data_IF_485487912824
#
_entry.id   IF_485487912824
#
_cell.length_a   1.000
_cell.length_b   1.000
_cell.length_c   1.000
_cell.angle_alpha   90.00
_cell.angle_beta   90.00
_cell.angle_gamma   90.00
#
_symmetry.space_group_name_H-M   'P 1'
#
loop_
_entity.id
_entity.type
_entity.pdbx_description
1 polymer ?
#
# COMPACT_ATOMS: atom_id res chain seq x y z
N UNK A 1 -17.45 24.10 58.12
CA UNK A 1 -16.52 23.07 57.75
C UNK A 1 -17.68 22.45 57.01
N UNK A 2 -17.52 23.32 55.65
CA UNK A 2 -16.74 23.37 54.10
C UNK A 2 -16.62 22.05 53.60
N UNK A 3 -17.40 21.47 52.56
CA UNK A 3 -17.07 21.17 51.52
C UNK A 3 -18.35 21.43 50.22
N UNK A 4 -17.00 22.65 49.28
CA UNK A 4 -18.26 23.06 48.16
C UNK A 4 -17.45 22.39 46.73
N UNK A 5 -18.28 22.27 46.01
CA UNK A 5 -18.64 22.40 44.48
C UNK A 5 -17.64 21.97 43.59
N UNK A 6 -18.07 20.91 42.21
CA UNK A 6 -17.54 21.10 41.16
C UNK A 6 -16.38 22.23 41.11
N UNK A 7 -15.70 21.71 40.51
CA UNK A 7 -14.24 23.17 39.54
C UNK A 7 -14.06 22.51 38.92
N UNK A 8 -14.68 22.04 37.45
CA UNK A 8 -13.89 21.84 36.31
C UNK A 8 -13.08 23.01 35.97
N UNK A 9 -11.76 22.19 36.01
CA UNK A 9 -10.63 22.91 35.16
C UNK A 9 -10.81 22.84 33.46
N UNK A 10 -11.17 23.64 33.05
CA UNK A 10 -11.07 24.24 31.81
C UNK A 10 -9.98 24.67 31.55
N UNK A 11 -8.76 24.01 31.48
CA UNK A 11 -7.32 24.27 30.57
C UNK A 11 -7.77 24.60 29.73
N UNK A 12 -7.57 25.70 29.12
CA UNK A 12 -7.88 26.61 27.51
C UNK A 12 -6.46 25.64 27.18
N UNK A 13 -6.57 24.36 26.72
CA UNK A 13 -5.10 24.69 25.55
C UNK A 13 -5.56 25.04 24.60
N UNK A 14 -4.93 26.44 24.24
CA UNK A 14 -4.49 26.76 23.13
C UNK A 14 -4.22 26.01 22.22
N UNK A 15 -5.10 25.79 20.82
CA UNK A 15 -4.12 25.17 20.20
C UNK A 15 -3.08 25.42 19.37
N UNK A 16 -1.99 25.29 20.10
CA UNK A 16 -1.06 25.89 19.33
C UNK A 16 -0.40 25.01 18.31
N UNK A 17 -0.51 25.34 16.88
CA UNK A 17 -0.53 24.56 16.06
C UNK A 17 0.68 24.05 15.40
N UNK A 18 0.90 22.53 16.25
CA UNK A 18 1.99 21.35 15.78
C UNK A 18 1.97 21.30 14.58
N UNK A 19 3.24 21.04 14.47
CA UNK A 19 3.32 20.22 12.96
C UNK A 19 3.65 18.72 13.35
N UNK A 20 2.14 18.38 12.58
CA UNK A 20 1.77 16.84 12.64
C UNK A 20 2.06 16.04 11.15
N UNK A 21 2.90 15.00 11.28
CA UNK A 21 3.40 13.82 10.07
C UNK A 21 2.47 12.60 10.21
N UNK A 22 2.09 12.36 9.39
CA UNK A 22 1.73 10.91 9.01
C UNK A 22 2.81 9.94 9.00
N UNK A 23 3.19 8.74 9.47
CA UNK A 23 4.41 8.54 9.30
C UNK A 23 4.03 6.65 9.12
N UNK A 24 4.19 5.68 7.99
CA UNK A 24 4.42 4.80 7.94
C UNK A 24 5.95 4.31 8.09
N UNK A 25 6.56 3.30 8.87
CA UNK A 25 7.27 2.40 8.82
C UNK A 25 7.40 0.92 10.11
N UNK A 26 8.72 0.42 9.46
CA UNK A 26 8.89 -0.65 10.38
C UNK A 26 10.05 -0.44 11.33
N UNK A 27 9.74 -1.17 12.85
CA UNK A 27 10.92 -1.36 13.60
C UNK A 27 10.87 -2.59 14.48
N UNK A 28 12.00 -2.63 14.35
CA UNK A 28 12.47 -4.02 14.89
C UNK A 28 12.17 -5.03 16.60
N UNK A 29 11.47 -3.56 16.80
CA UNK A 29 10.77 -4.03 18.23
C UNK A 29 9.42 -4.84 18.27
N UNK A 30 9.20 -4.62 17.11
CA UNK A 30 7.73 -5.11 16.87
C UNK A 30 7.79 -6.18 15.52
N UNK A 31 7.36 -6.93 15.98
CA UNK A 31 7.34 -8.82 14.61
C UNK A 31 6.05 -8.53 14.69
N UNK A 32 5.52 -9.46 13.58
CA UNK A 32 4.76 -9.97 13.26
C UNK A 32 3.96 -10.71 14.26
N UNK A 33 4.12 -11.77 15.00
CA UNK A 33 3.84 -12.52 16.09
C UNK A 33 3.03 -11.50 16.91
N UNK A 34 3.85 -10.48 16.97
CA UNK A 34 3.60 -9.58 18.89
C UNK A 34 1.55 -9.17 18.13
N UNK A 35 1.71 -9.50 16.87
CA UNK A 35 0.28 -8.54 16.31
C UNK A 35 -0.72 -9.83 15.78
N UNK A 36 0.24 -10.63 15.94
CA UNK A 36 -1.40 -12.03 15.40
C UNK A 36 -1.97 -12.28 16.25
N UNK A 37 -3.25 -12.26 15.89
CA UNK A 37 -4.57 -12.61 16.99
C UNK A 37 -4.53 -13.78 18.18
N UNK A 38 -3.87 -14.84 17.16
CA UNK A 38 -3.42 -16.06 18.07
C UNK A 38 -2.35 -15.85 19.18
N UNK A 39 -1.43 -15.04 19.22
CA UNK A 39 -0.36 -14.86 19.83
C UNK A 39 -0.70 -13.15 20.74
N UNK A 40 -1.37 -12.67 20.81
CA UNK A 40 -1.37 -10.95 21.07
C UNK A 40 -1.99 -11.00 22.46
N UNK A 41 -0.82 -10.07 23.19
CA UNK A 41 -0.54 -9.96 24.71
C UNK A 41 -0.98 -8.51 24.69
N UNK A 42 -2.07 -8.34 25.51
CA UNK A 42 -2.51 -6.53 25.03
C UNK A 42 -1.12 -5.75 26.07
N UNK A 43 -0.77 -6.64 27.50
CA UNK A 43 0.20 -5.98 27.85
C UNK A 43 1.71 -6.20 27.99
N UNK A 44 2.30 -6.91 27.04
CA UNK A 44 3.54 -7.02 26.17
C UNK A 44 3.32 -6.12 25.11
N UNK A 45 2.40 -6.36 24.53
CA UNK A 45 2.31 -4.98 23.67
C UNK A 45 2.29 -3.54 23.66
N UNK A 46 1.52 -3.15 24.64
CA UNK A 46 1.53 -2.04 25.14
C UNK A 46 2.71 -1.31 25.96
N UNK A 47 3.69 -2.23 26.27
CA UNK A 47 5.26 -2.06 26.99
C UNK A 47 5.90 -1.87 25.98
N UNK A 48 5.86 -2.57 24.67
CA UNK A 48 6.42 -2.37 23.45
C UNK A 48 6.48 -1.08 22.67
N UNK A 49 4.79 -1.03 22.78
CA UNK A 49 4.43 0.74 21.92
C UNK A 49 5.29 1.96 23.31
N UNK A 50 4.84 1.55 24.32
CA UNK A 50 5.96 2.64 25.61
C UNK A 50 7.57 2.86 24.37
N UNK A 51 8.02 1.50 24.84
CA UNK A 51 9.59 1.44 24.08
C UNK A 51 9.70 2.03 22.60
N UNK A 52 8.82 1.75 21.89
CA UNK A 52 8.62 2.42 20.62
C UNK A 52 8.59 4.09 20.50
N UNK A 53 7.86 4.39 21.15
CA UNK A 53 7.58 5.60 20.94
C UNK A 53 8.72 6.55 22.32
N UNK A 54 9.11 6.15 23.21
CA UNK A 54 10.72 6.48 23.60
C UNK A 54 11.60 6.40 22.48
N UNK A 55 11.61 5.15 21.57
CA UNK A 55 13.04 5.47 20.96
C UNK A 55 12.93 6.05 19.78
N UNK A 56 11.40 6.72 19.51
CA UNK A 56 11.20 7.72 18.68
C UNK A 56 11.17 9.20 19.13
N UNK A 57 11.46 9.09 20.16
CA UNK A 57 11.60 10.38 21.26
C UNK A 57 13.08 10.78 21.06
N UNK A 58 13.93 9.71 20.93
CA UNK A 58 15.55 9.68 21.35
C UNK A 58 15.87 9.79 19.49
N UNK A 59 15.40 9.28 18.61
CA UNK A 59 16.00 9.95 17.26
C UNK A 59 15.40 11.09 16.93
N UNK A 60 14.32 11.54 17.19
CA UNK A 60 14.08 13.09 16.77
C UNK A 60 14.34 14.60 17.75
N UNK A 61 14.70 13.80 18.76
CA UNK A 61 15.40 14.92 20.48
C UNK A 61 14.46 16.06 20.60
N UNK A 62 14.71 17.27 20.39
CA UNK A 62 13.85 18.52 21.25
C UNK A 62 13.08 18.96 20.70
N UNK A 63 13.04 18.57 19.08
CA UNK A 63 11.64 19.05 18.56
C UNK A 63 10.30 17.52 19.09
N UNK A 64 10.36 16.63 19.34
CA UNK A 64 9.46 15.81 19.94
C UNK A 64 8.41 15.95 20.53
N UNK A 65 7.51 16.19 20.02
CA UNK A 65 6.41 16.19 20.93
C UNK A 65 5.44 14.87 21.06
N UNK A 66 5.30 14.33 20.47
CA UNK A 66 4.11 12.80 20.69
C UNK A 66 4.66 12.05 19.21
N UNK A 67 4.54 10.99 20.03
CA UNK A 67 4.18 9.79 18.69
C UNK A 67 2.91 8.73 18.98
N UNK A 68 1.59 8.87 18.38
CA UNK A 68 0.79 7.52 18.62
C UNK A 68 0.38 6.81 17.36
N UNK A 69 0.78 5.61 17.88
CA UNK A 69 0.86 4.30 16.83
C UNK A 69 -0.87 3.94 17.01
N UNK A 70 -1.47 4.46 15.58
CA UNK A 70 -3.11 3.99 15.31
C UNK A 70 -3.20 2.35 14.92
N UNK A 71 -2.43 1.90 13.90
CA UNK A 71 -2.79 1.20 13.18
C UNK A 71 -1.19 -0.11 13.23
N UNK A 72 -1.32 -1.23 13.39
CA UNK A 72 0.12 -2.27 12.47
C UNK A 72 -0.65 -3.06 11.51
N UNK A 73 0.71 -3.30 10.59
CA UNK A 73 -0.51 -3.96 9.12
C UNK A 73 0.85 -5.13 9.31
N UNK A 74 0.23 -6.20 8.67
CA UNK A 74 1.64 -7.58 8.47
C UNK A 74 2.31 -6.97 7.20
N UNK A 75 3.14 -7.17 6.57
CA UNK A 75 3.47 -7.29 4.85
C UNK A 75 4.26 -8.47 5.32
N UNK A 76 4.54 -9.20 4.22
CA UNK A 76 5.01 -10.48 3.71
C UNK A 76 4.89 -11.37 4.98
N UNK A 77 5.92 -12.68 5.10
CA UNK A 77 5.71 -13.58 6.55
C UNK A 77 6.12 -12.46 7.98
N UNK A 78 6.58 -12.08 8.24
CA UNK A 78 7.23 -11.36 9.33
C UNK A 78 7.31 -9.77 9.12
N UNK A 79 7.39 -8.93 8.72
CA UNK A 79 7.13 -7.62 8.95
C UNK A 79 6.26 -7.12 9.58
N UNK A 80 5.47 -6.42 10.57
CA UNK A 80 4.96 -5.27 11.05
C UNK A 80 5.20 -3.77 10.77
N UNK A 81 4.43 -3.52 10.19
CA UNK A 81 4.68 -1.99 9.67
C UNK A 81 3.74 -1.19 10.22
N UNK A 82 3.66 -0.27 11.60
CA UNK A 82 3.13 0.88 12.22
C UNK A 82 2.92 1.64 11.35
N UNK A 83 1.27 2.40 11.72
CA UNK A 83 0.92 3.69 10.49
C UNK A 83 0.76 4.51 12.14
N UNK A 84 1.14 5.44 12.14
CA UNK A 84 1.05 6.52 13.03
C UNK A 84 1.11 8.08 12.96
N UNK A 85 1.01 9.12 14.20
CA UNK A 85 0.99 10.41 13.99
C UNK A 85 2.47 10.79 14.40
N UNK A 86 3.47 11.53 14.32
CA UNK A 86 3.97 12.33 14.59
C UNK A 86 4.45 13.75 14.87
N UNK A 87 3.98 13.90 16.32
CA UNK A 87 3.65 15.49 16.49
C UNK A 87 5.34 15.98 16.78
N UNK A 88 5.31 17.16 16.68
CA UNK A 88 6.28 17.76 16.83
C UNK A 88 6.34 19.33 17.19
N UNK A 89 6.78 20.04 18.08
CA UNK A 89 6.41 21.15 18.35
C UNK A 89 6.69 21.97 17.62
N UNK A 90 5.63 23.53 17.91
CA UNK A 90 5.20 24.33 17.59
C UNK A 90 6.26 25.40 16.15
N UNK A 91 7.11 24.99 16.27
CA UNK A 91 8.70 25.77 15.67
C UNK A 91 9.73 24.29 15.53
N UNK A 92 9.52 23.54 14.66
CA UNK A 92 10.38 22.28 14.63
C UNK A 92 11.72 22.80 14.22
N UNK A 93 12.97 23.08 14.60
CA UNK A 93 14.04 22.92 14.10
C UNK A 93 14.68 21.96 12.91
N UNK A 94 14.19 20.81 13.41
CA UNK A 94 14.34 19.79 12.64
C UNK A 94 13.22 19.95 11.05
N UNK A 95 14.17 19.37 9.75
CA UNK A 95 13.38 19.55 8.59
C UNK A 95 12.73 17.81 8.11
N UNK A 96 11.72 17.86 7.59
CA UNK A 96 11.71 16.43 7.20
C UNK A 96 12.95 15.59 6.57
N UNK A 97 13.70 16.09 5.77
CA UNK A 97 14.81 15.47 5.54
C UNK A 97 15.70 15.18 6.28
N UNK A 98 15.72 15.76 7.45
CA UNK A 98 16.53 15.57 8.64
C UNK A 98 16.01 15.00 9.81
N UNK A 99 14.42 14.29 9.44
CA UNK A 99 13.70 13.15 10.37
C UNK A 99 14.76 12.01 9.74
N UNK A 100 14.25 12.06 8.37
CA UNK A 100 14.44 10.57 7.44
C UNK A 100 15.42 10.47 7.64
N UNK A 101 16.84 10.68 7.67
CA UNK A 101 18.39 10.93 7.48
C UNK A 101 18.61 10.93 9.23
N UNK A 102 17.53 10.95 10.09
CA UNK A 102 18.55 10.36 11.21
C UNK A 102 17.74 9.22 11.39
N UNK A 103 16.75 8.62 11.03
CA UNK A 103 15.90 7.40 11.34
C UNK A 103 16.71 6.60 10.60
N UNK A 104 17.18 6.75 9.36
CA UNK A 104 18.14 5.71 8.02
C UNK A 104 19.44 5.73 8.75
N UNK A 105 20.32 6.79 9.64
CA UNK A 105 21.17 6.16 10.32
C UNK A 105 21.15 5.13 11.50
N UNK A 106 19.89 4.68 12.18
CA UNK A 106 19.73 3.80 13.30
C UNK A 106 20.03 2.79 12.97
N UNK A 107 19.41 2.27 11.43
CA UNK A 107 19.24 0.98 10.87
C UNK A 107 18.26 0.22 11.85
N UNK A 108 17.61 0.23 12.60
CA UNK A 108 16.65 -0.41 13.97
C UNK A 108 14.75 0.43 13.45
N UNK A 109 15.25 1.40 12.51
CA UNK A 109 14.01 2.12 12.12
C UNK A 109 14.33 2.41 10.50
N UNK A 110 13.03 1.76 9.67
CA UNK A 110 12.40 1.78 8.58
C UNK A 110 11.38 2.85 8.30
N UNK A 111 11.70 3.88 7.25
CA UNK A 111 10.42 4.99 7.13
C UNK A 111 10.29 4.16 5.80
N UNK A 112 8.57 4.46 5.42
CA UNK A 112 8.40 4.16 3.84
C UNK A 112 7.12 5.27 3.49
N UNK A 113 6.29 6.18 4.22
CA UNK A 113 5.90 7.30 4.19
C UNK A 113 6.08 8.19 5.04
N UNK A 114 6.27 9.57 5.02
CA UNK A 114 6.27 10.47 6.04
C UNK A 114 5.45 11.76 5.29
N UNK A 115 4.30 12.21 5.41
CA UNK A 115 4.24 13.13 5.00
C UNK A 115 3.72 14.39 6.20
N UNK A 116 3.51 15.65 5.73
CA UNK A 116 2.73 16.45 6.68
C UNK A 116 1.66 16.97 6.24
N UNK A 117 0.98 16.69 7.53
CA UNK A 117 -0.45 16.94 7.72
C UNK A 117 -0.81 18.26 8.06
N UNK A 118 -1.30 18.98 6.97
CA UNK A 118 -1.97 20.82 7.37
C UNK A 118 -3.54 20.24 8.40
N UNK A 119 -3.26 21.05 9.52
CA UNK A 119 -4.32 20.41 10.37
C UNK A 119 -5.40 21.46 9.65
N UNK A 120 -6.69 20.39 9.01
CA UNK A 120 -7.96 21.06 8.81
C UNK A 120 -8.64 21.35 10.47
N UNK A 121 -9.16 22.27 10.71
CA UNK A 121 -9.88 22.47 11.98
C UNK A 121 -11.15 22.50 11.47
N UNK A 122 -11.45 20.89 11.58
CA UNK A 122 -12.84 20.02 11.87
C UNK A 122 -13.59 20.79 13.60
N UNK A 123 -14.26 21.17 13.49
CA UNK A 123 -14.98 21.68 14.99
C UNK A 123 -15.07 20.42 15.77
N UNK A 124 -14.39 20.01 16.53
CA UNK A 124 -14.54 19.01 17.67
C UNK A 124 -16.26 18.07 17.50
N UNK A 125 -15.76 16.69 17.20
CA UNK A 125 -16.44 15.47 17.75
C UNK A 125 -15.43 14.81 18.16
N UNK A 126 -15.40 15.13 19.64
CA UNK A 126 -15.49 13.86 20.74
C UNK A 126 -16.04 13.15 19.84
N UNK A 127 -15.00 11.73 19.36
CA UNK A 127 -15.25 10.46 19.72
C UNK A 127 -14.49 10.28 20.65
N UNK A 128 -15.28 9.69 21.74
CA UNK A 128 -13.76 9.11 22.74
C UNK A 128 -13.69 7.27 22.20
N UNK A 129 -12.41 7.73 22.17
CA UNK A 129 -12.44 5.81 22.04
C UNK A 129 -12.25 4.96 23.66
N UNK A 130 -13.53 4.29 22.88
CA UNK A 130 -14.22 3.56 24.05
C UNK A 130 -13.19 2.37 23.13
N UNK A 131 -12.53 1.63 23.76
CA UNK A 131 -12.36 -0.16 23.55
C UNK A 131 -13.71 -0.43 23.44
N UNK A 132 -13.86 -1.07 22.64
CA UNK A 132 -14.64 -1.53 22.24
C UNK A 132 -14.91 -2.87 22.31
N UNK A 133 -14.48 -4.14 23.37
CA UNK A 133 -15.62 -4.60 23.49
C UNK A 133 -16.43 -5.25 22.90
N UNK A 134 -16.12 -6.00 21.41
CA UNK A 134 -17.42 -6.17 21.01
C UNK A 134 -18.63 -6.61 21.66
N UNK A 135 -19.80 -6.12 22.29
CA UNK A 135 -20.67 -6.13 22.54
C UNK A 135 -21.68 -6.34 20.99
N UNK A 136 -20.90 -7.60 20.64
CA UNK A 136 -22.09 -8.30 19.28
C UNK A 136 -23.48 -8.77 19.08
N UNK A 137 -24.09 -7.60 19.52
CA UNK A 137 -25.47 -8.04 19.31
C UNK A 137 -26.11 -8.90 18.62
N UNK A 138 -26.11 -8.72 17.43
CA UNK A 138 -26.05 -9.39 16.33
C UNK A 138 -24.55 -10.03 15.08
N UNK A 139 -24.78 -10.85 14.83
CA UNK A 139 -23.98 -11.62 13.91
C UNK A 139 -24.33 -11.41 12.33
N UNK A 140 -23.62 -10.53 11.63
CA UNK A 140 -23.60 -10.19 10.14
C UNK A 140 -23.38 -11.15 9.52
N UNK A 141 -24.06 -11.62 8.11
CA UNK A 141 -23.98 -12.39 7.16
C UNK A 141 -24.49 -14.20 7.60
N UNK A 142 -25.24 -14.17 8.04
CA UNK A 142 -25.84 -15.13 8.90
C UNK A 142 -25.32 -16.56 10.13
N UNK A 143 -23.94 -15.01 10.56
CA UNK A 143 -23.35 -15.51 11.71
C UNK A 143 -24.35 -16.24 12.76
N UNK A 144 -23.82 -17.19 13.85
CA UNK A 144 -24.10 -17.86 14.79
C UNK A 144 -23.60 -16.96 15.94
N UNK A 145 -24.58 -16.33 16.70
CA UNK A 145 -24.39 -15.20 17.91
C UNK A 145 -23.95 -16.45 19.21
N UNK A 146 -22.67 -16.49 19.67
CA UNK A 146 -22.49 -17.61 20.76
C UNK A 146 -22.88 -17.10 22.58
N UNK A 147 -22.93 -17.65 23.36
CA UNK A 147 -23.41 -17.22 24.44
C UNK A 147 -21.89 -16.66 25.42
N UNK A 148 -21.28 -16.30 24.47
CA UNK A 148 -19.88 -15.51 25.42
C UNK A 148 -20.13 -14.23 24.50
N UNK A 149 -21.18 -13.55 23.62
CA UNK A 149 -21.15 -12.17 23.09
C UNK A 149 -19.90 -12.50 21.67
N UNK A 150 -19.54 -13.71 21.46
CA UNK A 150 -18.63 -13.51 19.81
C UNK A 150 -19.43 -14.64 19.03
N UNK A 151 -19.40 -13.89 17.14
CA UNK A 151 -19.90 -14.44 16.38
C UNK A 151 -19.09 -15.74 15.93
N UNK A 152 -19.96 -16.73 15.57
CA UNK A 152 -19.09 -17.86 14.75
C UNK A 152 -19.69 -17.42 13.25
N UNK A 153 -18.77 -16.86 12.98
CA UNK A 153 -18.87 -16.69 10.93
C UNK A 153 -19.22 -18.30 9.95
N UNK A 154 -19.81 -18.05 9.16
CA UNK A 154 -20.07 -18.78 8.08
C UNK A 154 -18.75 -18.80 7.21
N UNK A 155 -18.51 -19.69 6.85
CA UNK A 155 -17.16 -19.95 5.58
C UNK A 155 -17.37 -18.76 4.97
N UNK A 156 -16.15 -18.35 4.60
CA UNK A 156 -15.83 -17.38 4.00
C UNK A 156 -16.56 -15.44 4.34
N UNK A 157 -16.67 -15.95 5.78
CA UNK A 157 -16.68 -14.61 6.64
C UNK A 157 -16.03 -15.14 7.73
N UNK A 158 -15.41 -13.40 8.25
CA UNK A 158 -14.34 -13.54 9.70
C UNK A 158 -14.83 -11.50 10.33
N UNK A 159 -13.85 -11.84 11.13
CA UNK A 159 -14.49 -10.41 11.82
C UNK A 159 -15.37 -10.98 13.10
N UNK A 160 -15.46 -9.51 13.95
CA UNK A 160 -15.80 -9.70 15.22
C UNK A 160 -17.35 -9.80 15.30
N UNK A 161 -17.87 -9.49 14.16
CA UNK A 161 -19.49 -9.56 13.48
C UNK A 161 -19.60 -10.33 12.38
N UNK A 162 -18.97 -11.08 12.07
CA UNK A 162 -18.49 -11.75 10.77
C UNK A 162 -19.03 -10.50 9.57
N UNK A 163 -18.21 -9.17 9.34
CA UNK A 163 -18.41 -8.23 8.58
C UNK A 163 -17.15 -8.35 7.38
N UNK A 164 -16.14 -9.14 7.51
CA UNK A 164 -15.15 -8.95 7.05
C UNK A 164 -15.19 -10.66 5.95
N UNK A 165 -15.20 -10.24 4.70
CA UNK A 165 -15.68 -11.14 3.41
C UNK A 165 -14.48 -11.92 2.96
N UNK A 166 -14.18 -13.26 3.12
CA UNK A 166 -13.34 -13.75 2.50
C UNK A 166 -13.51 -14.21 0.96
N UNK A 167 -12.52 -13.66 0.22
CA UNK A 167 -12.64 -13.83 -1.39
C UNK A 167 -11.71 -14.70 -2.23
N UNK A 168 -11.72 -15.46 -3.12
CA UNK A 168 -10.95 -16.71 -3.61
C UNK A 168 -11.14 -16.30 -5.08
N UNK A 169 -9.82 -17.18 -5.38
CA UNK A 169 -9.97 -16.91 -6.85
C UNK A 169 -9.28 -15.15 -6.90
N UNK A 170 -8.81 -14.14 -6.42
CA UNK A 170 -8.04 -12.70 -7.15
C UNK A 170 -9.65 -11.55 -6.63
N UNK A 171 -10.70 -12.38 -6.02
CA UNK A 171 -11.80 -11.81 -5.83
C UNK A 171 -11.83 -10.63 -4.87
N UNK A 172 -12.76 -9.36 -4.27
CA UNK A 172 -12.18 -8.54 -4.19
C UNK A 172 -13.84 -8.11 -3.19
N UNK A 173 -13.42 -7.97 -1.69
CA UNK A 173 -14.37 -8.08 -0.94
C UNK A 173 -14.98 -6.93 -0.43
N UNK A 174 -16.33 -6.04 -0.62
CA UNK A 174 -16.90 -5.35 -0.28
C UNK A 174 -18.58 -5.32 -0.29
N UNK A 175 -18.95 -4.58 1.06
CA UNK A 175 -20.10 -4.79 1.53
C UNK A 175 -20.69 -6.61 1.72
N UNK A 176 -19.90 -7.58 2.03
CA UNK A 176 -20.01 -8.76 2.66
C UNK A 176 -20.19 -9.53 1.66
N UNK A 177 -19.55 -9.67 0.19
CA UNK A 177 -19.67 -9.45 -0.84
C UNK A 177 -18.60 -9.68 -1.69
N UNK A 178 -18.04 -10.92 -2.36
CA UNK A 178 -16.79 -10.84 -3.27
C UNK A 178 -17.15 -10.05 -4.47
N UNK A 179 -16.13 -9.03 -5.03
CA UNK A 179 -16.28 -8.65 -6.59
C UNK A 179 -15.14 -9.20 -7.31
N UNK A 180 -15.67 -10.67 -8.21
CA UNK A 180 -14.85 -11.16 -8.66
C UNK A 180 -14.09 -11.00 -10.44
N UNK A 181 -13.21 -11.24 -10.57
CA UNK A 181 -12.55 -10.80 -11.84
C UNK A 181 -13.21 -11.30 -12.93
N UNK A 182 -13.17 -11.10 -14.20
CA UNK A 182 -13.81 -11.40 -15.40
C UNK A 182 -13.79 -13.16 -15.46
N UNK A 183 -14.98 -13.53 -15.53
CA UNK A 183 -14.90 -15.29 -15.83
C UNK A 183 -15.20 -16.15 -14.14
N UNK A 184 -15.15 -15.49 -13.45
CA UNK A 184 -15.90 -16.01 -12.02
C UNK A 184 -16.64 -15.14 -11.47
N UNK A 185 -17.94 -15.97 -10.78
CA UNK A 185 -18.81 -15.20 -10.66
C UNK A 185 -19.73 -15.71 -9.17
N UNK A 186 -18.98 -16.07 -8.15
CA UNK A 186 -19.97 -17.02 -7.07
C UNK A 186 -19.75 -15.53 -5.63
N UNK A 187 -20.68 -15.76 -4.77
CA UNK A 187 -20.51 -14.58 -3.67
C UNK A 187 -19.06 -14.74 -3.10
N UNK A 188 -18.23 -15.69 -3.81
CA UNK A 188 -16.96 -15.76 -3.03
C UNK A 188 -15.79 -15.84 -4.16
N UNK A 189 -16.39 -15.65 -4.87
CA UNK A 189 -15.28 -15.62 -6.56
C UNK A 189 -14.64 -17.34 -6.43
N UNK A 190 -15.80 -18.48 -6.06
CA UNK A 190 -15.15 -20.07 -5.97
C UNK A 190 -15.83 -20.11 -7.31
N UNK A 191 -14.85 -21.48 -7.79
CA UNK A 191 -15.25 -21.85 -9.13
C UNK A 191 -16.65 -22.94 -9.33
N UNK A 192 -17.68 -21.81 -9.25
CA UNK A 192 -18.88 -23.24 -9.88
C UNK A 192 -19.01 -23.08 -11.46
N UNK A 193 -19.69 -24.72 -11.10
CA UNK A 193 -20.25 -24.82 -13.27
C UNK A 193 -21.33 -24.02 -12.84
N UNK A 194 -21.64 -23.47 -13.91
CA UNK A 194 -22.66 -23.60 -15.15
C UNK A 194 -23.74 -22.15 -14.21
N UNK A 195 -23.56 -20.82 -14.35
CA UNK A 195 -23.95 -20.02 -13.82
C UNK A 195 -25.02 -19.25 -15.18
N UNK A 196 -26.16 -18.64 -15.06
CA UNK A 196 -27.33 -17.98 -15.45
C UNK A 196 -26.33 -16.61 -15.52
N UNK A 197 -27.17 -15.76 -16.95
CA UNK A 197 -27.00 -14.06 -16.53
C UNK A 197 -26.63 -13.71 -15.72
N UNK A 198 -25.20 -12.99 -15.66
CA UNK A 198 -25.01 -11.62 -14.55
C UNK A 198 -25.57 -10.52 -15.28
N UNK A 199 -26.04 -9.53 -13.79
CA UNK A 199 -26.60 -8.13 -14.10
C UNK A 199 -26.02 -7.24 -13.68
N UNK A 200 -24.69 -7.40 -13.36
CA UNK A 200 -23.41 -6.30 -13.06
C UNK A 200 -22.40 -6.23 -14.65
N UNK A 201 -23.07 -4.87 -15.12
CA UNK A 201 -22.03 -4.75 -16.05
C UNK A 201 -20.82 -4.15 -16.00
N UNK A 202 -19.85 -4.64 -16.34
CA UNK A 202 -18.09 -4.15 -16.17
C UNK A 202 -18.11 -2.99 -17.06
N UNK A 203 -17.67 -2.22 -16.74
CA UNK A 203 -17.83 -0.77 -17.27
C UNK A 203 -16.57 -1.04 -18.12
N UNK A 204 -16.96 -0.67 -19.35
CA UNK A 204 -15.56 -0.20 -20.33
C UNK A 204 -15.29 1.12 -21.04
N UNK A 205 -16.05 1.66 -20.17
CA UNK A 205 -15.94 3.36 -20.87
C UNK A 205 -14.64 4.38 -19.86
N UNK A 206 -13.94 3.90 -18.90
CA UNK A 206 -13.40 4.30 -17.67
C UNK A 206 -12.14 3.51 -17.82
N UNK A 207 -11.21 3.61 -17.18
CA UNK A 207 -9.32 3.20 -17.37
C UNK A 207 -8.73 3.86 -16.12
N UNK A 208 -8.22 2.91 -14.99
CA UNK A 208 -7.24 3.29 -14.28
C UNK A 208 -5.82 3.41 -14.54
N UNK A 209 -5.19 4.71 -13.66
CA UNK A 209 -3.83 4.92 -14.12
C UNK A 209 -3.16 3.95 -12.88
N UNK A 210 -2.54 2.90 -13.13
CA UNK A 210 -1.80 1.97 -12.03
C UNK A 210 -0.63 1.91 -12.04
N UNK A 211 0.42 2.84 -11.09
CA UNK A 211 1.26 3.02 -10.91
C UNK A 211 2.00 1.41 -9.82
N UNK A 212 3.03 1.56 -10.27
CA UNK A 212 3.98 0.30 -9.18
C UNK A 212 5.17 0.55 -9.27
N UNK A 213 6.09 1.07 -8.05
CA UNK A 213 6.87 2.33 -8.32
C UNK A 213 7.89 1.49 -6.88
N UNK A 214 9.18 1.33 -7.03
CA UNK A 214 10.09 0.51 -6.18
C UNK A 214 10.81 1.84 -5.54
N UNK A 215 10.65 1.54 -4.07
CA UNK A 215 11.49 2.79 -3.10
C UNK A 215 12.13 3.12 -2.98
N UNK A 216 14.02 2.76 -3.23
CA UNK A 216 14.97 1.83 -2.71
C UNK A 216 15.81 3.55 -3.47
N UNK A 217 17.15 3.77 -2.86
CA UNK A 217 17.38 5.37 -2.32
C UNK A 217 18.20 5.31 -4.18
N UNK A 218 18.29 4.37 -5.45
CA UNK A 218 18.77 3.77 -6.34
C UNK A 218 17.32 4.62 -7.23
N UNK A 219 16.32 4.38 -7.14
CA UNK A 219 14.88 4.96 -7.89
C UNK A 219 14.81 6.45 -7.33
N UNK A 220 15.38 7.45 -6.55
CA UNK A 220 15.17 8.62 -5.91
C UNK A 220 15.13 9.79 -6.81
N UNK A 221 16.18 9.21 -8.06
CA UNK A 221 15.61 10.15 -9.42
C UNK A 221 14.77 10.08 -10.06
N UNK A 222 14.35 8.86 -10.45
CA UNK A 222 13.07 8.29 -11.48
C UNK A 222 11.60 8.82 -10.48
N UNK A 223 11.95 8.68 -9.39
CA UNK A 223 10.26 9.17 -8.69
C UNK A 223 10.34 10.63 -8.51
N UNK A 224 10.85 11.39 -8.28
CA UNK A 224 10.92 12.84 -8.94
C UNK A 224 10.59 12.98 -10.61
N UNK A 225 11.32 12.50 -11.17
CA UNK A 225 10.95 12.36 -12.41
C UNK A 225 9.40 11.90 -12.70
N UNK A 226 8.80 10.46 -12.42
CA UNK A 226 7.77 10.08 -12.52
C UNK A 226 7.05 11.58 -12.20
N UNK A 227 7.00 11.80 -10.54
CA UNK A 227 6.38 12.85 -10.11
C UNK A 227 5.92 14.19 -10.70
N UNK A 228 6.98 14.52 -11.60
CA UNK A 228 7.21 15.46 -12.30
C UNK A 228 6.48 15.44 -13.78
N UNK A 229 6.18 14.10 -14.52
CA UNK A 229 5.39 14.10 -15.71
C UNK A 229 4.01 12.87 -15.46
N UNK A 230 3.74 12.72 -14.22
CA UNK A 230 2.30 12.37 -14.14
C UNK A 230 1.09 13.10 -14.64
N UNK A 231 1.17 15.22 -14.17
CA UNK A 231 0.30 15.75 -14.51
C UNK A 231 0.20 15.78 -16.44
N UNK A 232 1.27 15.49 -16.93
CA UNK A 232 1.16 15.64 -18.83
C UNK A 232 0.89 13.91 -18.84
N UNK A 233 1.21 12.93 -18.53
CA UNK A 233 0.92 11.38 -18.50
C UNK A 233 -0.84 11.72 -18.46
N UNK A 234 -1.44 12.27 -17.36
CA UNK A 234 -2.71 12.59 -17.19
C UNK A 234 -3.50 13.23 -18.09
N UNK A 235 -2.81 14.55 -18.92
CA UNK A 235 -3.38 15.05 -20.06
C UNK A 235 -3.17 14.29 -21.03
N UNK A 236 -2.44 13.35 -21.32
CA UNK A 236 -2.42 12.74 -22.34
C UNK A 236 -3.36 11.63 -22.14
N UNK A 237 -3.88 10.80 -21.80
CA UNK A 237 -5.16 10.80 -21.54
C UNK A 237 -6.29 11.13 -21.69
N UNK A 238 -6.67 12.09 -21.48
CA UNK A 238 -7.67 13.24 -21.69
C UNK A 238 -7.54 13.06 -23.10
N UNK A 239 -6.39 13.85 -23.92
CA UNK A 239 -6.07 14.12 -24.75
C UNK A 239 -6.39 12.78 -26.23
N UNK A 240 -6.44 11.54 -25.93
CA UNK A 240 -6.96 10.47 -26.53
C UNK A 240 -8.33 10.18 -26.03
N UNK A 241 -8.89 11.34 -25.31
CA UNK A 241 -10.54 10.66 -24.87
C UNK A 241 -10.80 9.63 -24.15
N UNK A 242 -9.88 9.35 -23.30
CA UNK A 242 -9.68 7.94 -22.43
C UNK A 242 -9.73 8.94 -21.02
N UNK A 243 -11.09 8.57 -20.17
CA UNK A 243 -11.66 8.86 -18.95
C UNK A 243 -10.97 7.81 -17.83
N UNK A 244 -10.23 8.58 -17.03
CA UNK A 244 -9.48 7.93 -15.82
C UNK A 244 -10.09 8.48 -14.61
N UNK A 245 -10.92 6.78 -14.34
CA UNK A 245 -11.86 6.96 -13.04
C UNK A 245 -11.12 6.56 -11.90
N UNK A 246 -9.88 6.15 -11.79
CA UNK A 246 -9.26 5.89 -10.82
C UNK A 246 -7.40 5.78 -10.84
N UNK A 247 -6.70 5.86 -9.38
CA UNK A 247 -6.06 5.95 -9.17
C UNK A 247 -5.13 5.04 -8.37
N UNK A 248 -4.27 4.10 -8.92
CA UNK A 248 -3.90 3.09 -7.87
C UNK A 248 -2.39 3.56 -7.82
N UNK A 249 -1.48 3.22 -6.88
CA UNK A 249 -0.15 2.82 -6.18
C UNK A 249 -0.18 2.10 -5.84
N UNK A 250 0.85 1.14 -6.19
CA UNK A 250 1.46 0.50 -4.96
C UNK A 250 3.22 0.95 -5.24
N UNK A 251 3.51 0.98 -4.02
CA UNK A 251 4.59 1.19 -3.34
C UNK A 251 5.15 0.31 -2.55
N UNK A 252 6.42 -0.55 -2.87
CA UNK A 252 7.14 -1.58 -2.32
C UNK A 252 8.81 -1.28 -2.03
N UNK A 253 9.38 -2.03 -1.04
CA UNK A 253 10.47 -2.16 -0.71
C UNK A 253 10.93 -3.58 0.15
N UNK A 254 12.14 -4.00 -0.52
CA UNK A 254 12.41 -5.35 0.35
C UNK A 254 13.96 -4.55 0.78
N UNK A 255 14.03 -5.09 1.96
CA UNK A 255 15.58 -4.60 2.62
C UNK A 255 15.65 -6.01 3.94
N UNK A 256 16.83 -6.57 3.18
CA UNK A 256 17.58 -7.40 4.52
C UNK A 256 16.00 -8.03 5.61
N UNK A 257 15.55 -8.52 4.63
CA UNK A 257 14.11 -9.55 4.97
C UNK A 257 13.21 -8.82 5.53
N UNK A 258 13.03 -7.35 5.88
CA UNK A 258 12.05 -6.08 5.69
C UNK A 258 11.34 -6.03 4.72
N UNK A 259 9.78 -6.90 4.61
CA UNK A 259 9.33 -6.27 3.46
C UNK A 259 7.84 -5.60 3.72
N UNK A 260 8.27 -4.55 2.74
CA UNK A 260 7.37 -3.44 2.96
C UNK A 260 6.07 -3.67 1.36
N UNK A 261 4.86 -3.36 1.42
CA UNK A 261 4.07 -3.48 0.18
C UNK A 261 2.93 -3.01 0.55
N UNK A 262 2.48 -1.63 -0.27
CA UNK A 262 1.47 -1.17 0.23
C UNK A 262 1.04 -0.33 -0.93
N UNK A 263 -0.94 -0.51 -1.38
CA UNK A 263 -1.58 0.02 -2.48
C UNK A 263 -2.03 0.39 -2.30
N UNK A 264 -2.33 1.93 -2.30
CA UNK A 264 -3.63 2.96 -2.02
C UNK A 264 -4.50 3.34 -3.59
N UNK A 265 -5.29 3.75 -3.29
CA UNK A 265 -6.23 4.57 -4.53
C UNK A 265 -6.66 5.52 -4.03
N UNK A 266 -6.76 6.69 -5.36
CA UNK A 266 -7.72 8.04 -4.94
C UNK A 266 -8.17 7.99 -6.52
N UNK A 267 -9.43 9.37 -6.13
CA UNK A 267 -10.32 9.44 -7.52
C UNK A 267 -9.65 10.43 -8.20
N UNK A 268 -8.52 11.35 -7.64
CA UNK A 268 -8.21 12.44 -8.36
C UNK A 268 -6.33 12.68 -8.53
N UNK A 269 -5.49 12.99 -9.56
CA UNK A 269 -4.20 12.86 -10.03
C UNK A 269 -3.48 14.00 -8.74
N UNK A 270 -3.97 15.03 -8.48
CA UNK A 270 -3.55 15.71 -7.15
C UNK A 270 -3.14 14.62 -5.80
N UNK A 271 -4.29 14.15 -5.67
CA UNK A 271 -4.05 13.13 -4.40
C UNK A 271 -3.03 12.27 -4.28
N UNK A 272 -3.24 11.48 -5.38
CA UNK A 272 -1.87 10.52 -5.92
C UNK A 272 -0.75 11.36 -5.69
N UNK A 273 -0.35 12.51 -6.47
CA UNK A 273 0.20 13.36 -6.71
C UNK A 273 1.08 13.78 -4.94
N UNK A 274 0.14 14.22 -4.19
CA UNK A 274 0.36 14.92 -2.88
C UNK A 274 0.85 13.39 -2.20
N UNK A 275 0.30 12.17 -2.33
CA UNK A 275 0.47 11.19 -1.56
C UNK A 275 2.37 10.76 -1.99
N UNK A 276 2.42 10.87 -3.44
CA UNK A 276 3.57 10.73 -3.61
C UNK A 276 4.93 10.85 -2.99
N UNK A 277 4.56 12.55 -3.33
CA UNK A 277 5.49 13.24 -2.66
C UNK A 277 5.48 12.90 -0.79
N UNK A 278 4.91 12.16 -0.23
CA UNK A 278 4.83 11.90 1.01
C UNK A 278 6.00 10.81 1.43
N UNK A 279 5.79 10.10 -0.38
CA UNK A 279 7.00 8.24 -0.05
C UNK A 279 8.50 9.32 0.33
N UNK A 280 8.72 7.93 0.78
CA UNK A 280 10.21 7.89 1.16
C UNK A 280 10.85 7.19 0.73
N UNK A 281 12.82 7.31 0.37
CA UNK A 281 13.60 6.36 -0.16
C UNK A 281 14.25 6.05 0.72
N UNK A 282 15.21 4.35 0.84
CA UNK A 282 15.87 3.96 1.69
C UNK A 282 16.66 3.24 0.96
N UNK A 283 18.14 3.10 1.37
CA UNK A 283 18.94 2.32 0.75
C UNK A 283 18.40 0.76 0.70
N UNK A 284 18.75 0.02 0.03
CA UNK A 284 18.87 -1.48 -0.23
C UNK A 284 19.63 -1.68 -1.30
N UNK A 285 20.39 -2.93 -0.77
CA UNK A 285 20.98 -3.68 -2.43
C UNK A 285 20.56 -5.18 -2.63
N UNK A 286 19.31 -5.61 -2.05
CA UNK A 286 18.40 -6.43 -2.37
C UNK A 286 17.96 -6.65 -3.81
N UNK A 287 17.38 -7.67 -4.32
CA UNK A 287 16.31 -6.93 -5.25
C UNK A 287 15.19 -7.46 -4.93
N UNK A 288 13.95 -6.85 -5.73
CA UNK A 288 12.74 -6.19 -5.33
C UNK A 288 11.82 -7.29 -6.07
N UNK A 289 10.87 -7.51 -5.17
CA UNK A 289 9.55 -8.24 -5.60
C UNK A 289 8.71 -7.77 -6.59
N UNK A 290 9.15 -7.52 -7.55
CA UNK A 290 8.11 -6.87 -8.73
C UNK A 290 7.14 -7.31 -8.78
N UNK A 291 7.23 -8.70 -8.80
CA UNK A 291 5.79 -9.35 -9.68
C UNK A 291 5.21 -9.29 -8.49
N UNK A 292 5.51 -9.67 -6.91
CA UNK A 292 4.44 -9.11 -5.82
C UNK A 292 3.75 -7.84 -5.91
N UNK A 293 4.43 -6.80 -6.26
CA UNK A 293 4.24 -5.62 -6.52
C UNK A 293 2.87 -5.36 -7.70
N UNK A 294 3.35 -5.68 -8.86
CA UNK A 294 2.39 -6.22 -9.79
C UNK A 294 0.96 -6.97 -9.45
N UNK A 295 1.10 -7.76 -8.76
CA UNK A 295 0.32 -8.47 -8.56
C UNK A 295 -1.00 -8.05 -7.19
N UNK A 296 -0.14 -7.36 -5.98
CA UNK A 296 -0.90 -6.71 -5.38
C UNK A 296 -2.01 -5.06 -5.84
N UNK A 297 -0.79 -4.24 -6.87
CA UNK A 297 -1.76 -3.59 -7.53
C UNK A 297 -2.76 -4.00 -8.17
N UNK A 298 -3.08 -4.81 -8.57
CA UNK A 298 -4.14 -5.82 -9.24
C UNK A 298 -4.99 -6.38 -8.46
N UNK A 299 -4.65 -6.55 -7.52
CA UNK A 299 -5.65 -7.14 -6.72
C UNK A 299 -6.87 -6.99 -5.62
N UNK A 300 -5.82 -5.64 -5.08
CA UNK A 300 -6.17 -5.01 -3.91
C UNK A 300 -7.47 -4.04 -3.96
N UNK A 301 -7.81 -3.50 -5.19
CA UNK A 301 -8.24 -2.38 -5.18
C UNK A 301 -9.54 -2.31 -5.94
N UNK A 302 -10.48 -2.44 -5.09
CA UNK A 302 -11.96 -2.60 -5.90
C UNK A 302 -12.17 -1.29 -6.35
N UNK A 303 -11.39 -0.15 -6.58
CA UNK A 303 -11.75 0.98 -8.22
C UNK A 303 -10.97 0.63 -9.20
N UNK A 304 -10.42 -0.01 -9.35
CA UNK A 304 -9.15 -0.53 -10.77
C UNK A 304 -10.70 -0.81 -11.79
N UNK A 305 -10.30 -0.60 -12.87
CA UNK A 305 -10.98 -0.41 -14.14
C UNK A 305 -10.37 -1.78 -15.25
N UNK A 306 -11.08 -2.07 -15.43
CA UNK A 306 -10.38 -3.56 -17.09
C UNK A 306 -9.52 -2.48 -17.96
N UNK A 307 -9.12 -3.14 -19.21
CA UNK A 307 -8.44 -2.10 -20.22
C UNK A 307 -7.34 -1.59 -19.31
N UNK A 308 -6.95 -1.45 -18.49
CA UNK A 308 -5.73 -0.42 -17.39
C UNK A 308 -4.63 -0.27 -18.06
N UNK A 309 -3.51 0.28 -18.32
CA UNK A 309 -2.05 -0.11 -18.33
C UNK A 309 -1.44 0.39 -16.76
N UNK A 310 -0.84 -0.54 -16.24
CA UNK A 310 0.34 -0.64 -15.14
C UNK A 310 1.43 -0.57 -15.71
N UNK A 311 1.96 0.50 -15.32
CA UNK A 311 2.99 1.44 -15.03
C UNK A 311 3.89 0.74 -14.01
N UNK A 312 5.43 0.14 -14.63
CA UNK A 312 6.03 -0.72 -13.05
C UNK A 312 7.15 0.05 -13.62
N UNK A 313 7.98 0.95 -12.58
CA UNK A 313 9.15 1.41 -12.88
C UNK A 313 10.07 1.23 -11.30
N UNK A 314 11.01 0.28 -11.79
CA UNK A 314 11.91 -0.65 -11.19
C UNK A 314 13.49 0.02 -11.15
N UNK A 315 14.87 -0.67 -10.59
CA UNK A 315 16.05 -0.44 -11.24
C UNK A 315 16.48 -1.44 -10.71
N UNK A 316 16.33 -2.85 -9.97
CA UNK A 316 16.57 -4.11 -10.35
C UNK A 316 16.09 -5.20 -10.68
N UNK A 317 16.73 -6.61 -11.00
CA UNK A 317 15.86 -7.71 -11.00
C UNK A 317 14.97 -8.36 -9.79
N UNK A 318 14.02 -9.30 -10.25
CA UNK A 318 12.81 -9.82 -9.39
C UNK A 318 14.00 -10.95 -8.19
N UNK A 319 13.01 -10.63 -6.90
CA UNK A 319 13.40 -11.57 -5.84
C UNK A 319 13.03 -13.02 -5.84
N UNK A 320 12.67 -13.39 -6.54
CA UNK A 320 12.44 -14.76 -7.28
C UNK A 320 12.44 -15.33 -8.18
N UNK A 321 12.97 -16.06 -8.50
CA UNK A 321 13.24 -16.77 -10.23
C UNK A 321 12.91 -18.21 -10.47
N UNK A 322 11.71 -18.51 -10.39
CA UNK A 322 11.10 -19.57 -10.23
C UNK A 322 11.25 -20.43 -11.42
N UNK A 323 11.71 -21.27 -11.44
CA UNK A 323 12.32 -22.27 -12.75
C UNK A 323 11.27 -22.27 -13.93
N UNK A 324 11.34 -21.60 -15.28
CA UNK A 324 10.69 -21.77 -16.01
C UNK A 324 9.46 -23.38 -15.97
N UNK A 325 8.06 -23.28 -15.97
CA UNK A 325 7.12 -24.05 -15.89
C UNK A 325 6.31 -23.93 -16.94
N UNK A 326 5.92 -25.08 -17.41
CA UNK A 326 4.44 -24.46 -18.35
C UNK A 326 3.60 -25.11 -17.70
N UNK A 327 3.44 -25.32 -16.35
CA UNK A 327 2.47 -25.73 -15.86
C UNK A 327 1.70 -24.33 -14.86
N UNK A 328 0.47 -24.41 -14.79
CA UNK A 328 -0.56 -23.85 -13.84
C UNK A 328 -0.38 -23.81 -12.62
N UNK A 329 0.90 -23.15 -12.11
CA UNK A 329 1.27 -23.91 -11.04
C UNK A 329 0.26 -22.39 -10.21
N UNK A 330 0.21 -22.63 -8.68
CA UNK A 330 -0.07 -20.80 -8.04
C UNK A 330 1.47 -20.17 -7.42
N UNK A 331 2.54 -20.04 -8.55
CA UNK A 331 3.40 -19.11 -8.41
C UNK A 331 2.74 -17.67 -9.04
N UNK A 332 3.88 -16.76 -8.12
CA UNK A 332 4.14 -15.06 -8.90
C UNK A 332 3.94 -15.32 -10.41
N UNK A 333 4.45 -15.88 -10.67
CA UNK A 333 4.28 -15.53 -12.32
C UNK A 333 3.02 -15.46 -13.13
N UNK A 334 2.79 -17.18 -12.78
CA UNK A 334 1.17 -17.25 -13.09
C UNK A 334 0.15 -16.49 -12.84
N UNK A 335 0.37 -15.77 -11.21
CA UNK A 335 -0.86 -15.13 -10.52
C UNK A 335 -0.82 -13.79 -11.33
N UNK A 336 0.28 -13.58 -11.71
CA UNK A 336 0.35 -12.05 -12.34
C UNK A 336 -0.14 -12.16 -13.88
N UNK A 337 0.18 -12.98 -14.58
CA UNK A 337 -0.41 -13.45 -16.00
C UNK A 337 -1.79 -13.81 -15.97
N UNK A 338 -2.27 -14.63 -14.97
CA UNK A 338 -3.64 -14.65 -15.14
C UNK A 338 -4.72 -13.40 -14.58
N UNK A 339 -4.39 -12.47 -13.46
CA UNK A 339 -4.80 -11.34 -13.51
C UNK A 339 -4.49 -9.91 -14.61
N UNK A 340 -3.76 -9.95 -14.93
CA UNK A 340 -3.14 -8.84 -15.91
C UNK A 340 -4.10 -9.46 -17.34
N UNK A 341 -4.60 -10.72 -17.56
CA UNK A 341 -5.13 -11.19 -18.91
C UNK A 341 -6.82 -10.82 -18.32
N UNK A 342 -7.51 -11.58 -17.43
CA UNK A 342 -8.63 -11.26 -16.82
C UNK A 342 -8.99 -10.01 -16.70
N UNK A 343 -8.35 -8.94 -16.31
CA UNK A 343 -8.88 -7.78 -16.04
C UNK A 343 -8.35 -6.73 -17.81
N UNK A 344 -7.65 -7.73 -18.73
CA UNK A 344 -7.22 -7.19 -20.37
C UNK A 344 -6.58 -5.90 -20.05
N UNK A 345 -5.41 -6.04 -18.20
CA UNK A 345 -4.71 -4.65 -18.74
C UNK A 345 -3.27 -5.24 -18.90
N UNK A 346 -2.54 -3.81 -19.41
CA UNK A 346 -1.15 -4.42 -20.19
C UNK A 346 -0.06 -3.52 -19.25
N UNK A 347 1.18 -4.43 -19.38
CA UNK A 347 1.80 -3.92 -18.34
C UNK A 347 3.28 -3.06 -18.89
N UNK A 348 3.47 -1.96 -18.64
CA UNK A 348 4.88 -1.41 -19.17
C UNK A 348 5.55 -1.05 -17.92
N UNK A 349 6.74 -2.21 -17.94
CA UNK A 349 7.95 -2.45 -17.16
C UNK A 349 9.06 -1.57 -17.45
N UNK A 350 9.17 -1.04 -17.10
CA UNK A 350 10.53 0.28 -17.10
C UNK A 350 11.60 0.18 -16.12
N UNK A 351 12.42 -0.76 -16.94
CA UNK A 351 13.76 -1.01 -15.90
C UNK A 351 14.73 -0.07 -15.96
N UNK A 352 14.60 0.83 -14.87
CA UNK A 352 16.08 1.92 -14.95
C UNK A 352 17.21 1.99 -15.07
N UNK A 353 18.57 1.99 -15.57
CA UNK A 353 19.71 2.28 -15.14
C UNK A 353 21.03 2.78 -15.11
N UNK A 354 21.69 2.33 -14.65
CA UNK A 354 22.66 3.90 -14.47
C UNK A 354 23.84 2.96 -15.73
N UNK A 355 24.56 3.87 -16.93
CA UNK A 355 25.32 3.44 -17.62
C UNK A 355 26.70 2.30 -17.20
N UNK A 356 26.98 3.53 -15.95
CA UNK A 356 27.73 2.63 -15.22
C UNK A 356 27.95 1.13 -14.18
N UNK A 357 26.10 0.70 -13.79
CA UNK A 357 25.79 -0.19 -13.21
C UNK A 357 24.70 -0.53 -14.00
N UNK A 358 24.54 -1.28 -15.11
CA UNK A 358 23.75 -1.99 -15.80
C UNK A 358 22.98 -3.53 -15.27
N UNK A 359 22.32 -3.58 -15.34
CA UNK A 359 21.41 -4.52 -15.26
C UNK A 359 21.87 -6.06 -15.71
N UNK A 360 21.47 -7.14 -15.46
CA UNK A 360 22.17 -8.25 -16.34
C UNK A 360 20.41 -9.01 -16.47
N UNK A 361 21.13 -8.76 -17.60
CA UNK A 361 19.94 -9.11 -18.26
C UNK A 361 19.80 -11.29 -18.62
N UNK A 362 20.66 -11.75 -17.80
CA UNK A 362 21.34 -13.15 -18.78
C UNK A 362 20.89 -13.93 -17.19
N UNK A 363 20.53 -13.71 -16.44
CA UNK A 363 19.81 -14.14 -15.02
C UNK A 363 18.27 -14.34 -14.89
N UNK A 364 17.97 -15.53 -14.38
CA UNK A 364 16.67 -16.10 -14.48
C UNK A 364 15.90 -15.17 -13.09
N UNK A 365 16.58 -14.46 -12.38
CA UNK A 365 15.58 -13.02 -12.35
C UNK A 365 15.22 -11.55 -12.63
N UNK A 366 16.09 -12.05 -14.13
CA UNK A 366 15.60 -10.62 -14.89
C UNK A 366 14.64 -11.93 -15.99
N UNK A 367 15.09 -12.93 -16.22
CA UNK A 367 14.29 -13.32 -17.37
C UNK A 367 12.71 -14.16 -16.52
N UNK A 368 12.40 -13.87 -15.64
CA UNK A 368 11.09 -14.09 -14.85
C UNK A 368 10.27 -13.01 -15.15
N UNK A 369 10.83 -11.99 -15.33
CA UNK A 369 10.49 -10.79 -15.70
C UNK A 369 9.57 -10.34 -16.93
N UNK A 370 10.74 -11.07 -18.02
CA UNK A 370 10.60 -10.96 -19.16
C UNK A 370 9.62 -12.02 -20.06
N UNK A 371 9.59 -13.18 -19.58
CA UNK A 371 8.24 -14.14 -19.60
C UNK A 371 6.99 -13.26 -19.46
N UNK A 372 7.20 -13.12 -18.03
CA UNK A 372 5.67 -12.60 -17.88
C UNK A 372 5.13 -11.55 -18.42
N UNK A 373 5.83 -10.69 -18.73
CA UNK A 373 6.16 -9.29 -19.39
C UNK A 373 5.52 -9.85 -20.83
N UNK A 374 5.86 -10.47 -21.84
CA UNK A 374 5.69 -11.47 -23.09
C UNK A 374 4.40 -11.88 -22.88
N UNK A 375 4.40 -12.86 -21.64
CA UNK A 375 3.08 -13.56 -21.60
C UNK A 375 1.85 -12.96 -21.69
N UNK A 376 2.04 -11.62 -21.43
CA UNK A 376 0.65 -10.50 -21.10
C UNK A 376 0.29 -9.65 -22.24
N UNK A 377 1.15 -9.85 -22.88
CA UNK A 377 1.35 -9.01 -24.34
C UNK A 377 2.12 -7.31 -23.45
N UNK A 378 3.36 -7.23 -22.72
CA UNK A 378 2.90 -6.22 -21.90
C UNK A 378 4.50 -5.27 -22.67
N UNK A 379 5.09 -4.52 -22.33
CA UNK A 379 6.47 -3.90 -22.61
C UNK A 379 7.36 -4.02 -21.62
N UNK A 380 8.65 -4.48 -22.14
CA UNK A 380 9.94 -4.71 -21.27
C UNK A 380 10.76 -3.46 -22.03
N UNK A 381 10.65 -2.31 -21.44
CA UNK A 381 11.98 -1.16 -21.41
C UNK A 381 13.25 -0.96 -20.55
N UNK A 382 14.30 -1.21 -20.96
CA UNK A 382 15.39 -1.08 -20.20
C UNK A 382 15.95 0.46 -20.77
N UNK A 383 15.94 1.10 -19.48
CA UNK A 383 16.19 2.44 -19.92
C UNK A 383 17.12 3.13 -19.20
N UNK A 384 18.53 4.11 -20.10
CA UNK A 384 19.23 4.55 -19.14
C UNK A 384 18.40 5.66 -18.15
N UNK A 385 18.42 5.88 -16.68
CA UNK A 385 17.97 7.52 -16.14
C UNK A 385 18.32 8.37 -17.15
N UNK A 386 19.17 8.82 -17.43
CA UNK A 386 19.40 9.91 -18.75
C UNK A 386 18.48 10.34 -19.37
N UNK A 387 17.57 9.24 -19.98
CA UNK A 387 16.45 9.34 -21.27
C UNK A 387 15.22 9.06 -20.74
N UNK A 388 14.79 8.55 -19.15
CA UNK A 388 13.87 7.96 -18.62
C UNK A 388 12.76 9.38 -18.54
N UNK A 389 13.24 10.84 -18.92
CA UNK A 389 11.97 11.80 -19.31
C UNK A 389 11.41 11.73 -20.42
N UNK A 390 12.83 11.66 -21.35
CA UNK A 390 12.29 11.47 -22.81
C UNK A 390 10.83 10.42 -23.16
N UNK A 391 11.30 8.97 -22.53
CA UNK A 391 10.58 7.96 -22.20
C UNK A 391 9.51 8.34 -21.65
N UNK A 392 8.94 8.84 -20.81
CA UNK A 392 7.86 8.93 -20.11
C UNK A 392 6.98 9.74 -20.65
N UNK A 393 7.70 10.89 -21.10
CA UNK A 393 6.27 11.56 -22.47
C UNK A 393 5.98 11.04 -23.10
N UNK A 394 6.64 10.05 -23.69
CA UNK A 394 5.99 9.00 -25.34
C UNK A 394 5.70 7.96 -24.27
N UNK A 395 5.66 7.16 -23.66
CA UNK A 395 4.72 6.41 -23.02
C UNK A 395 3.08 5.96 -23.32
N UNK A 396 2.64 7.16 -23.56
CA UNK A 396 1.20 7.19 -24.02
C UNK A 396 1.13 7.16 -25.24
N UNK A 397 1.40 7.70 -26.70
CA UNK A 397 1.65 7.91 -27.92
C UNK A 397 2.19 6.42 -28.14
N UNK A 398 2.81 5.40 -27.64
CA UNK A 398 3.28 4.12 -28.35
C UNK A 398 2.31 2.91 -28.08
N UNK A 399 1.02 3.38 -26.91
CA UNK A 399 0.65 2.30 -26.66
C UNK A 399 -0.97 2.32 -26.61
N UNK A 400 -1.55 3.43 -27.17
CA UNK A 400 -3.19 3.77 -27.38
C UNK A 400 -3.14 3.52 -29.28
N UNK A 401 -2.24 3.78 -30.07
CA UNK A 401 -2.52 3.36 -31.75
C UNK A 401 -2.65 1.89 -31.59
#
# INVERSE_FOLDING_TARGET
MTAPALGLLLLLVGLAAGVQYDIRGNIDLIRSYDINPEFYDEKDFTEKLEKVSARMAEIIGADFKDFIVHNYVIHGEDTAVFHAHLSLNSNPSVSRQDIIDRIVATEDVQIYFLQQKELEVQPDVSSRFRVVRADVDHCLHGGILLPNATCSCLPYYSGANCEIVSCRNNGIGQNGRCICPPGLYSAHCEARTCSTKIESVVDFSSQSLILVINTRTSMAYDLNVIIENIPVLVQDYQNQNVNVASYIVTIFRYTASVYFMETSSFTTSDDMLNYLQGVTIAPSKDDQPILDAINSAQSTQISMRPKSIVYVFADSENTIDPTPSTRLSNNNESMVVQQTLAWRNKIVLVLSQWTATPLDPTLNHFDVLRRVITAVHGDLLIVDKTELMDVLHLLLFYFIN
#
